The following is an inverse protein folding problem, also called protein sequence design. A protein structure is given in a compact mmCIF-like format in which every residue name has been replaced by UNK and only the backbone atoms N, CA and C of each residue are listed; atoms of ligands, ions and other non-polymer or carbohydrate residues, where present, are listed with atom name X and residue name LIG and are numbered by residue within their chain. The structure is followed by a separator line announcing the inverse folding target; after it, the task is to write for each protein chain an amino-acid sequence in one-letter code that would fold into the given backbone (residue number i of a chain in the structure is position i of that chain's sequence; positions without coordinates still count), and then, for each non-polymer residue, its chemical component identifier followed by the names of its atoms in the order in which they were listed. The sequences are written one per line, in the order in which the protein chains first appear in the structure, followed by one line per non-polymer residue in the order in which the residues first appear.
data_IF_292930214544
#
_entry.id   IF_292930214544
#
_cell.length_a   1.000
_cell.length_b   1.000
_cell.length_c   1.000
_cell.angle_alpha   90.00
_cell.angle_beta   90.00
_cell.angle_gamma   90.00
#
_symmetry.space_group_name_H-M   'P 1'
#
loop_
_entity.id
_entity.type
_entity.pdbx_description
1 polymer ?
#
# COMPACT_ATOMS: atom_id res chain seq x y z
N UNK A 1 36.86 -26.04 -0.62
CA UNK A 1 35.78 -25.01 -0.96
C UNK A 1 34.70 -25.57 0.08
N UNK A 2 34.87 -24.65 1.42
CA UNK A 2 34.57 -25.25 2.77
C UNK A 2 33.42 -24.07 3.24
N UNK A 3 32.41 -25.21 2.92
CA UNK A 3 30.65 -24.36 3.92
C UNK A 3 31.30 -24.57 5.30
N UNK A 4 30.84 -23.27 5.74
CA UNK A 4 31.40 -22.69 6.83
C UNK A 4 30.35 -23.27 7.74
N UNK A 5 30.84 -23.96 9.04
CA UNK A 5 29.64 -25.20 9.98
C UNK A 5 28.75 -23.93 10.69
N UNK A 6 27.16 -23.88 10.00
CA UNK A 6 26.14 -22.44 10.61
C UNK A 6 25.71 -23.65 12.02
N UNK A 7 26.44 -23.46 13.23
CA UNK A 7 25.81 -23.79 13.92
C UNK A 7 24.20 -23.41 15.05
N UNK A 8 23.99 -24.34 15.05
CA UNK A 8 22.43 -23.95 15.63
C UNK A 8 22.09 -23.16 16.49
N UNK A 9 22.92 -22.31 17.20
CA UNK A 9 22.69 -20.89 17.74
C UNK A 9 22.13 -20.16 16.65
N UNK A 10 22.51 -19.53 15.78
CA UNK A 10 21.94 -18.85 14.63
C UNK A 10 20.42 -18.94 14.36
N UNK A 11 19.77 -20.14 15.04
CA UNK A 11 18.31 -19.91 14.17
C UNK A 11 17.50 -19.70 15.21
N UNK A 12 17.92 -19.43 16.37
CA UNK A 12 16.51 -18.85 17.26
C UNK A 12 16.46 -17.03 17.52
N UNK A 13 17.84 -16.52 16.72
CA UNK A 13 17.55 -14.83 17.18
C UNK A 13 16.76 -14.25 15.97
N UNK A 14 16.18 -14.99 14.97
CA UNK A 14 15.30 -14.74 13.70
C UNK A 14 13.99 -14.89 13.71
N UNK A 15 13.46 -15.31 15.14
CA UNK A 15 12.01 -15.70 15.31
C UNK A 15 11.34 -17.20 14.52
N UNK A 16 12.29 -17.81 13.56
CA UNK A 16 11.70 -18.74 12.74
C UNK A 16 11.91 -20.06 13.46
N UNK A 17 10.28 -20.62 13.21
CA UNK A 17 10.65 -22.59 14.25
C UNK A 17 11.42 -23.13 13.96
N UNK A 18 11.88 -23.81 14.34
CA UNK A 18 13.57 -24.76 14.09
C UNK A 18 12.82 -25.92 13.30
N UNK A 19 13.96 -26.57 12.35
CA UNK A 19 13.08 -27.66 11.34
C UNK A 19 12.97 -29.03 12.32
N UNK A 20 12.01 -29.28 11.92
CA UNK A 20 11.53 -30.70 12.68
C UNK A 20 11.51 -31.95 11.40
N UNK A 21 12.10 -33.01 11.69
CA UNK A 21 11.52 -34.19 10.77
C UNK A 21 10.26 -33.89 10.77
N UNK A 22 9.99 -35.27 9.69
CA UNK A 22 8.29 -35.66 9.35
C UNK A 22 7.73 -36.05 10.15
N UNK A 23 8.14 -36.44 11.47
CA UNK A 23 7.65 -37.05 12.75
C UNK A 23 7.47 -35.71 13.64
N UNK A 24 8.00 -34.56 13.63
CA UNK A 24 7.84 -33.42 14.60
C UNK A 24 9.04 -33.37 15.70
N UNK A 25 10.23 -34.60 15.77
CA UNK A 25 10.69 -34.03 16.85
C UNK A 25 12.31 -33.19 16.18
N UNK A 26 12.78 -32.24 16.80
CA UNK A 26 14.12 -31.35 16.86
C UNK A 26 15.41 -32.59 16.69
N UNK A 27 15.85 -32.00 15.27
CA UNK A 27 17.18 -32.96 15.34
C UNK A 27 18.58 -32.31 15.67
N UNK A 28 19.39 -32.86 16.19
CA UNK A 28 20.65 -31.59 16.99
C UNK A 28 21.85 -32.14 16.49
N UNK A 29 21.80 -33.28 15.43
CA UNK A 29 23.41 -33.56 15.21
C UNK A 29 23.59 -34.84 14.07
N UNK A 30 24.70 -34.75 13.37
CA UNK A 30 25.07 -35.87 12.15
C UNK A 30 26.59 -36.40 12.80
N UNK A 31 26.67 -37.70 12.93
CA UNK A 31 28.08 -38.30 13.14
C UNK A 31 28.40 -38.92 12.34
N UNK A 32 29.67 -39.21 11.73
CA UNK A 32 30.82 -39.64 10.78
C UNK A 32 31.94 -40.02 12.21
N UNK A 33 31.98 -42.12 11.97
CA UNK A 33 33.07 -42.06 12.98
C UNK A 33 34.81 -42.46 12.77
N UNK A 34 35.32 -42.18 13.78
CA UNK A 34 36.87 -43.05 13.57
C UNK A 34 37.52 -42.92 14.70
N UNK A 35 38.01 -44.34 14.59
CA UNK A 35 38.74 -44.67 15.71
C UNK A 35 39.72 -44.22 16.54
N UNK A 36 39.83 -44.87 18.20
CA UNK A 36 40.75 -43.66 19.47
C UNK A 36 41.55 -45.06 18.90
N UNK A 37 43.42 -43.85 19.29
CA UNK A 37 44.30 -45.10 20.07
C UNK A 37 44.83 -44.08 21.57
N UNK A 38 45.16 -44.95 22.21
CA UNK A 38 45.49 -44.65 23.86
C UNK A 38 46.84 -44.87 24.11
N UNK A 39 47.82 -43.59 25.17
CA UNK A 39 48.79 -43.38 24.97
C UNK A 39 49.88 -44.18 25.46
N UNK A 40 51.24 -43.28 25.37
CA UNK A 40 52.33 -43.88 25.79
C UNK A 40 53.40 -42.85 26.22
N UNK A 41 53.92 -42.73 27.57
CA UNK A 41 54.47 -41.73 27.84
C UNK A 41 55.92 -41.31 27.66
N UNK A 42 55.82 -40.06 28.45
CA UNK A 42 57.62 -39.54 28.99
C UNK A 42 58.57 -39.20 28.05
N UNK A 43 59.12 -38.20 28.03
CA UNK A 43 60.04 -37.84 28.42
C UNK A 43 61.09 -36.04 28.59
N UNK A 44 61.41 -35.54 29.26
CA UNK A 44 61.41 -34.30 29.42
C UNK A 44 62.65 -33.82 28.90
N UNK A 45 62.89 -32.37 28.77
CA UNK A 45 64.16 -31.32 28.33
C UNK A 45 63.61 -30.31 28.29
N UNK A 46 63.86 -29.44 28.86
CA UNK A 46 64.26 -28.20 29.27
C UNK A 46 65.11 -27.30 28.06
N UNK A 47 65.81 -26.21 27.82
CA UNK A 47 65.42 -25.05 28.16
C UNK A 47 64.67 -24.20 27.03
N UNK A 48 63.83 -23.01 27.40
CA UNK A 48 63.87 -21.84 26.41
C UNK A 48 64.64 -21.17 25.95
N UNK A 49 64.79 -20.58 24.65
CA UNK A 49 65.42 -19.62 23.74
C UNK A 49 64.35 -18.31 23.37
N UNK A 50 64.55 -16.80 23.44
CA UNK A 50 64.32 -15.56 23.49
C UNK A 50 63.60 -15.66 21.54
N UNK A 51 62.83 -14.25 22.22
CA UNK A 51 61.75 -14.03 21.40
C UNK A 51 62.13 -13.15 19.73
N UNK A 52 62.72 -13.27 19.07
CA UNK A 52 63.02 -12.23 18.06
C UNK A 52 61.71 -11.61 17.67
N UNK A 53 61.48 -9.88 17.47
CA UNK A 53 60.36 -9.20 17.22
C UNK A 53 60.72 -9.40 15.98
N UNK A 54 59.20 -9.70 15.14
CA UNK A 54 58.95 -9.88 13.35
C UNK A 54 57.83 -8.62 13.80
N UNK A 55 58.68 -7.62 12.31
CA UNK A 55 57.63 -6.52 12.10
C UNK A 55 55.98 -6.30 12.18
N UNK A 56 55.76 -5.55 12.81
CA UNK A 56 54.22 -4.99 12.90
C UNK A 56 53.37 -4.65 11.84
N UNK A 57 52.68 -5.29 11.11
CA UNK A 57 51.93 -4.91 9.96
C UNK A 57 50.94 -3.54 10.19
N UNK A 58 51.36 -2.75 9.25
CA UNK A 58 50.42 -1.62 8.76
C UNK A 58 49.32 -1.81 8.78
N UNK A 59 47.77 -1.36 9.82
CA UNK A 59 46.67 -0.80 9.74
C UNK A 59 45.90 -0.11 8.63
N UNK A 60 45.91 -0.82 7.48
CA UNK A 60 44.34 -0.13 6.34
C UNK A 60 43.50 0.56 7.27
N UNK A 61 43.42 1.85 7.05
CA UNK A 61 42.03 2.12 7.36
C UNK A 61 40.97 2.07 6.85
N UNK A 62 39.59 1.60 7.70
CA UNK A 62 38.73 1.03 6.12
C UNK A 62 37.47 2.84 6.57
N UNK A 63 37.14 3.30 5.20
CA UNK A 63 36.54 4.40 5.37
C UNK A 63 35.18 4.30 6.19
N UNK A 64 34.81 4.96 7.23
CA UNK A 64 33.47 5.52 7.78
C UNK A 64 32.67 5.86 6.38
N UNK A 65 31.56 5.37 6.51
CA UNK A 65 29.98 5.34 6.07
C UNK A 65 29.46 6.95 6.52
N UNK A 66 29.35 7.32 5.14
CA UNK A 66 29.06 8.68 5.40
C UNK A 66 27.40 8.27 6.04
N UNK A 67 26.76 9.55 7.15
CA UNK A 67 25.34 8.85 7.72
C UNK A 67 24.50 9.38 6.43
N UNK A 68 23.51 8.41 6.35
CA UNK A 68 22.08 9.08 4.93
C UNK A 68 21.61 9.50 5.97
N UNK A 69 21.06 10.61 5.61
CA UNK A 69 19.46 11.37 5.72
C UNK A 69 18.40 11.10 6.28
N UNK A 70 17.79 10.47 7.85
CA UNK A 70 16.94 10.15 7.86
C UNK A 70 15.69 10.05 6.73
N UNK A 71 14.85 9.26 5.87
CA UNK A 71 13.49 9.70 5.12
C UNK A 71 12.63 10.89 6.03
N UNK A 72 12.42 12.12 5.02
CA UNK A 72 11.69 13.09 5.89
C UNK A 72 10.39 12.97 5.91
N UNK A 73 9.69 12.69 7.52
CA UNK A 73 8.53 12.42 8.07
C UNK A 73 8.14 13.40 7.01
N UNK A 74 7.18 12.81 6.03
CA UNK A 74 5.89 13.50 5.13
C UNK A 74 4.69 13.37 6.38
N UNK A 75 4.50 14.95 6.23
CA UNK A 75 3.64 15.95 7.23
C UNK A 75 2.37 15.11 7.38
N UNK A 76 1.96 14.49 8.53
CA UNK A 76 0.11 13.68 8.57
C UNK A 76 -0.32 14.79 8.93
N UNK A 77 -1.27 15.00 8.16
CA UNK A 77 -2.69 15.68 8.65
C UNK A 77 -3.13 16.10 10.10
N UNK A 78 -3.40 17.15 10.30
CA UNK A 78 -4.01 16.76 11.88
C UNK A 78 -5.62 16.24 12.14
N UNK A 79 -4.86 15.19 13.46
CA UNK A 79 -6.03 14.51 13.81
C UNK A 79 -7.16 15.63 13.84
N UNK A 80 -8.58 14.40 12.18
CA UNK A 80 -9.79 15.04 12.48
C UNK A 80 -9.66 16.41 11.42
N UNK A 81 -8.43 16.13 10.46
CA UNK A 81 -9.01 17.31 9.48
C UNK A 81 -9.01 16.40 8.25
N UNK A 82 -9.65 16.61 7.01
CA UNK A 82 -9.88 16.05 5.83
C UNK A 82 -8.82 15.98 4.99
N UNK A 83 -8.68 14.53 4.74
CA UNK A 83 -7.29 13.78 4.12
C UNK A 83 -7.61 14.12 2.71
N UNK A 84 -8.36 14.46 2.35
CA UNK A 84 -9.22 14.51 0.65
C UNK A 84 -8.39 16.10 0.17
N UNK A 85 -7.88 16.43 -0.38
CA UNK A 85 -7.33 17.63 -1.23
C UNK A 85 -8.51 18.13 -2.45
N UNK A 86 -8.72 19.23 -2.35
CA UNK A 86 -9.49 19.84 -3.02
C UNK A 86 -10.93 19.12 -3.36
N UNK A 87 -11.83 19.18 -2.33
CA UNK A 87 -12.94 17.93 -1.90
C UNK A 87 -14.56 18.08 -2.40
N UNK A 88 -14.62 19.60 -2.52
CA UNK A 88 -15.47 19.80 -3.36
C UNK A 88 -15.11 20.22 -4.73
N UNK A 89 -14.34 20.35 -5.13
CA UNK A 89 -13.52 20.49 -7.04
C UNK A 89 -13.70 21.70 -7.43
N UNK A 90 -13.70 22.93 -6.54
CA UNK A 90 -13.15 24.29 -6.55
C UNK A 90 -12.18 24.60 -7.02
N UNK A 91 -11.12 23.97 -6.84
CA UNK A 91 -10.05 24.33 -7.65
C UNK A 91 -9.32 23.87 -8.77
N UNK A 92 -8.79 24.61 -9.81
CA UNK A 92 -8.19 24.52 -10.97
C UNK A 92 -7.51 23.56 -11.17
N UNK A 93 -6.23 23.31 -10.05
CA UNK A 93 -5.80 22.72 -10.00
C UNK A 93 -5.86 21.29 -9.75
N UNK A 94 -5.45 20.28 -10.35
CA UNK A 94 -5.98 19.09 -10.55
C UNK A 94 -5.14 18.15 -9.56
N UNK A 95 -5.63 17.79 -7.79
CA UNK A 95 -5.27 16.84 -7.61
C UNK A 95 -5.43 15.36 -7.50
N UNK A 96 -6.31 15.64 -8.33
CA UNK A 96 -7.08 13.97 -8.71
C UNK A 96 -6.60 13.73 -9.71
N UNK A 97 -6.22 12.14 -10.10
CA UNK A 97 -5.88 11.53 -11.45
C UNK A 97 -6.59 10.76 -12.04
N UNK A 98 -7.45 11.63 -13.08
CA UNK A 98 -8.32 11.01 -13.98
C UNK A 98 -7.73 10.20 -15.68
N UNK A 99 -8.57 8.95 -15.44
CA UNK A 99 -7.84 8.17 -16.58
C UNK A 99 -9.74 7.67 -17.08
N UNK A 100 -9.85 7.03 -18.14
CA UNK A 100 -10.24 6.08 -19.19
C UNK A 100 -10.89 7.07 -20.02
N UNK A 101 -12.27 6.30 -20.84
CA UNK A 101 -12.97 7.14 -21.80
C UNK A 101 -13.69 7.98 -20.95
N UNK A 102 -14.05 9.02 -22.42
CA UNK A 102 -14.87 10.39 -21.63
C UNK A 102 -14.46 11.06 -20.48
N UNK A 103 -13.10 11.25 -20.48
CA UNK A 103 -12.10 11.95 -19.30
C UNK A 103 -13.09 12.15 -17.88
N UNK A 104 -13.05 12.19 -17.16
CA UNK A 104 -13.45 12.86 -16.12
C UNK A 104 -13.38 14.35 -15.92
N UNK A 105 -14.00 15.35 -15.19
CA UNK A 105 -13.75 16.47 -15.67
C UNK A 105 -14.79 17.48 -14.39
N UNK A 106 -14.16 18.45 -14.21
CA UNK A 106 -14.87 19.62 -13.36
C UNK A 106 -15.89 20.10 -13.88
N UNK A 107 -17.18 20.29 -13.27
CA UNK A 107 -18.57 20.63 -14.00
C UNK A 107 -19.20 22.04 -13.38
N UNK A 108 -19.39 22.57 -13.83
CA UNK A 108 -20.45 23.49 -13.08
C UNK A 108 -22.35 23.16 -13.48
N UNK A 109 -22.20 21.97 -13.94
CA UNK A 109 -23.92 21.46 -14.38
C UNK A 109 -24.63 20.98 -13.15
N UNK A 110 -24.03 20.11 -11.96
CA UNK A 110 -24.61 20.29 -10.93
C UNK A 110 -23.51 20.16 -9.73
N UNK A 111 -23.73 21.45 -8.83
CA UNK A 111 -22.92 21.12 -7.85
C UNK A 111 -23.36 20.78 -6.24
N UNK A 112 -22.96 20.20 -5.33
CA UNK A 112 -24.03 19.88 -4.29
C UNK A 112 -23.45 21.28 -3.16
N UNK A 113 -22.18 21.43 -3.04
CA UNK A 113 -21.66 23.12 -2.47
C UNK A 113 -21.30 23.68 -3.64
N UNK A 114 -20.81 25.06 -3.44
CA UNK A 114 -19.89 25.76 -4.40
C UNK A 114 -20.60 25.81 -5.71
N UNK A 115 -19.72 25.96 -6.66
CA UNK A 115 -19.78 26.37 -8.35
C UNK A 115 -19.21 25.00 -9.05
N UNK A 116 -18.69 23.99 -8.46
CA UNK A 116 -18.35 22.53 -8.92
C UNK A 116 -18.31 21.48 -8.54
N UNK A 117 -18.14 20.40 -9.36
CA UNK A 117 -18.38 18.84 -8.88
C UNK A 117 -17.76 18.33 -9.75
N UNK A 118 -17.41 17.09 -9.52
CA UNK A 118 -16.31 16.29 -10.54
C UNK A 118 -17.88 15.66 -11.11
N UNK A 119 -17.42 15.73 -12.27
CA UNK A 119 -18.45 15.04 -13.54
C UNK A 119 -17.93 13.57 -14.22
N UNK A 120 -18.29 12.30 -13.95
CA UNK A 120 -17.77 11.45 -14.41
C UNK A 120 -19.02 10.71 -15.62
N UNK A 121 -18.87 10.83 -16.91
CA UNK A 121 -19.47 9.40 -17.74
C UNK A 121 -19.78 10.83 -19.39
N UNK A 122 -20.74 10.03 -19.44
CA UNK A 122 -20.95 10.81 -20.83
C UNK A 122 -22.78 10.92 -20.44
N UNK A 123 -23.41 11.94 -21.61
CA UNK A 123 -24.64 12.26 -21.85
C UNK A 123 -25.06 11.27 -22.86
N UNK A 124 -24.30 10.38 -23.73
CA UNK A 124 -24.32 10.18 -24.72
C UNK A 124 -23.25 9.21 -25.31
N UNK A 125 -23.47 7.75 -25.53
CA UNK A 125 -22.51 7.12 -26.44
C UNK A 125 -21.13 7.00 -25.90
N UNK A 126 -21.16 6.61 -24.76
CA UNK A 126 -19.78 6.41 -23.88
C UNK A 126 -19.36 4.90 -24.22
N UNK A 127 -17.78 4.31 -24.17
CA UNK A 127 -17.67 3.28 -24.14
C UNK A 127 -16.51 2.91 -22.90
N UNK A 128 -16.99 2.16 -22.50
CA UNK A 128 -15.56 2.10 -20.94
C UNK A 128 -15.55 2.82 -19.92
N UNK A 129 -14.76 2.96 -18.56
CA UNK A 129 -14.96 3.68 -17.46
C UNK A 129 -14.07 5.03 -18.14
N UNK A 130 -14.72 5.85 -17.50
CA UNK A 130 -14.39 7.21 -16.75
C UNK A 130 -13.88 7.01 -15.06
N UNK A 131 -12.62 7.32 -14.90
CA UNK A 131 -12.52 7.02 -13.31
C UNK A 131 -11.45 8.60 -12.98
N UNK A 132 -11.75 9.09 -11.59
CA UNK A 132 -11.44 9.41 -10.91
C UNK A 132 -10.55 9.15 -9.52
N UNK A 133 -9.12 9.30 -9.20
CA UNK A 133 -9.00 8.58 -7.86
C UNK A 133 -8.18 9.80 -7.37
N UNK A 134 -7.95 9.69 -5.89
CA UNK A 134 -6.85 10.50 -5.22
C UNK A 134 -6.59 9.89 -3.83
N UNK A 135 -4.96 9.69 -4.11
CA UNK A 135 -4.07 8.66 -3.39
C UNK A 135 -4.29 9.22 -1.92
N UNK A 136 -4.42 8.84 -0.33
CA UNK A 136 -4.97 9.87 0.88
C UNK A 136 -4.01 8.79 1.44
N UNK A 137 -3.42 8.67 2.55
CA UNK A 137 -2.82 8.09 3.89
C UNK A 137 -3.29 8.15 4.72
N UNK A 138 -4.09 7.53 5.48
CA UNK A 138 -4.84 7.74 6.27
C UNK A 138 -3.74 7.17 8.24
N UNK A 139 -3.67 7.92 9.22
CA UNK A 139 -2.58 8.22 10.06
C UNK A 139 -3.10 6.84 10.66
N UNK A 140 -1.75 6.10 11.31
CA UNK A 140 -1.47 4.47 11.53
C UNK A 140 -1.73 4.53 13.17
N UNK A 141 -2.11 5.79 13.29
CA UNK A 141 -2.60 6.24 15.09
C UNK A 141 -4.30 6.20 15.39
N UNK A 142 -4.66 6.17 14.14
CA UNK A 142 -6.46 6.09 14.04
C UNK A 142 -6.95 5.39 14.64
N UNK A 143 -8.27 5.58 15.42
CA UNK A 143 -9.30 4.90 15.94
C UNK A 143 -10.00 4.51 15.18
N UNK A 144 -10.67 6.10 13.88
CA UNK A 144 -11.78 5.96 13.19
C UNK A 144 -11.35 6.63 11.81
N UNK A 145 -11.91 6.06 10.70
CA UNK A 145 -11.72 6.90 9.07
C UNK A 145 -12.58 6.70 8.58
N UNK A 146 -13.59 7.81 8.21
CA UNK A 146 -14.74 8.04 7.48
C UNK A 146 -14.61 8.62 6.62
N UNK A 147 -15.21 7.75 5.78
CA UNK A 147 -15.21 8.18 4.35
C UNK A 147 -16.99 8.90 4.04
N UNK A 148 -17.06 10.18 3.75
CA UNK A 148 -18.06 10.60 3.00
C UNK A 148 -18.36 11.15 1.80
N UNK A 149 -19.25 11.23 1.03
CA UNK A 149 -19.19 12.12 -0.31
C UNK A 149 -20.79 12.30 -0.49
N UNK A 150 -21.01 13.23 -1.63
CA UNK A 150 -22.43 13.50 -2.56
C UNK A 150 -22.19 12.82 -3.58
N UNK A 151 -23.17 11.74 -4.31
CA UNK A 151 -23.07 11.78 -5.56
C UNK A 151 -24.39 11.60 -5.91
N UNK A 152 -24.26 12.08 -7.58
CA UNK A 152 -26.27 12.57 -8.38
C UNK A 152 -25.64 11.39 -9.34
N UNK A 153 -26.73 10.80 -9.49
CA UNK A 153 -26.74 9.31 -10.58
C UNK A 153 -27.49 10.03 -12.03
N UNK A 154 -27.13 9.25 -12.98
CA UNK A 154 -28.28 9.43 -13.94
C UNK A 154 -27.89 8.33 -15.25
N UNK A 155 -28.81 7.75 -15.10
CA UNK A 155 -29.03 6.29 -16.17
C UNK A 155 -29.88 6.24 -17.17
N UNK A 156 -30.23 6.04 -18.19
CA UNK A 156 -30.71 5.69 -19.15
C UNK A 156 -30.74 3.52 -19.64
N UNK A 157 -29.64 3.43 -19.23
CA UNK A 157 -29.25 2.13 -19.56
C UNK A 157 -29.66 1.06 -18.36
N UNK A 158 -28.72 0.02 -18.35
CA UNK A 158 -29.17 -1.40 -17.77
C UNK A 158 -27.57 -1.74 -16.56
N UNK A 159 -27.99 -2.38 -15.77
CA UNK A 159 -27.09 -2.89 -14.66
C UNK A 159 -25.46 -3.39 -15.72
N UNK A 160 -26.11 -4.38 -16.70
CA UNK A 160 -25.39 -4.95 -17.43
C UNK A 160 -24.31 -4.63 -18.35
N UNK A 161 -24.44 -3.20 -18.78
CA UNK A 161 -23.83 -2.34 -19.81
C UNK A 161 -22.98 -0.90 -19.03
N UNK A 162 -23.89 -0.28 -18.13
CA UNK A 162 -23.32 0.89 -17.06
C UNK A 162 -23.85 0.68 -15.58
N UNK A 163 -22.54 1.14 -14.76
CA UNK A 163 -22.71 1.37 -13.74
C UNK A 163 -21.89 2.37 -12.63
N UNK A 164 -22.38 3.10 -12.11
CA UNK A 164 -21.37 3.99 -11.01
C UNK A 164 -21.15 3.69 -9.50
N UNK A 165 -19.77 3.91 -9.66
CA UNK A 165 -19.21 2.78 -9.02
C UNK A 165 -18.08 3.91 -8.05
N UNK A 166 -17.96 3.68 -6.30
CA UNK A 166 -16.90 4.05 -5.92
C UNK A 166 -15.65 3.20 -5.17
N UNK A 167 -14.77 3.03 -5.29
CA UNK A 167 -13.83 2.42 -4.30
C UNK A 167 -12.78 2.33 -3.85
N UNK A 168 -12.40 1.55 -2.85
CA UNK A 168 -11.12 1.80 -2.29
C UNK A 168 -9.93 1.12 -3.05
N UNK A 169 -9.01 1.59 -3.97
CA UNK A 169 -7.66 1.23 -4.50
C UNK A 169 -6.54 0.95 -4.02
N UNK A 170 -5.17 0.11 -3.92
CA UNK A 170 -4.58 0.19 -3.85
C UNK A 170 -3.08 1.19 -4.67
N UNK A 171 -1.92 1.33 -4.08
CA UNK A 171 -1.18 2.53 -4.70
C UNK A 171 -0.81 2.13 -6.19
N UNK A 172 -0.95 0.70 -6.69
CA UNK A 172 -0.65 0.32 -7.65
C UNK A 172 -2.30 0.08 -8.55
N UNK A 173 -3.51 0.83 -8.33
CA UNK A 173 -4.44 0.90 -9.17
C UNK A 173 -5.19 -0.35 -8.70
N UNK A 174 -5.04 -1.15 -8.12
CA UNK A 174 -6.00 -2.67 -7.56
C UNK A 174 -7.32 -2.25 -6.57
N UNK A 175 -8.26 -2.48 -7.43
CA UNK A 175 -9.11 -2.39 -6.60
C UNK A 175 -9.71 -3.70 -5.26
N UNK A 176 -9.26 -2.95 -3.97
CA UNK A 176 -9.23 -3.73 -2.75
C UNK A 176 -10.65 -3.66 -1.93
N UNK A 177 -11.72 -2.72 -2.40
CA UNK A 177 -12.44 -2.62 -1.80
C UNK A 177 -13.40 -2.15 -2.62
N UNK A 178 -14.71 -2.68 -2.82
CA UNK A 178 -15.83 -1.64 -3.92
C UNK A 178 -16.88 -1.18 -2.68
N UNK A 179 -17.05 0.02 -2.66
CA UNK A 179 -18.00 0.46 -1.60
C UNK A 179 -19.31 0.44 -1.95
N UNK A 180 -19.63 0.86 -3.34
CA UNK A 180 -20.84 0.28 -4.14
C UNK A 180 -20.75 0.40 -5.86
N UNK A 181 -21.89 -0.30 -6.16
CA UNK A 181 -21.91 -0.49 -7.30
C UNK A 181 -23.53 -0.22 -7.72
N UNK A 182 -24.13 0.87 -8.86
CA UNK A 182 -25.42 0.43 -8.96
C UNK A 182 -26.05 1.63 -10.46
N UNK A 183 -26.48 1.20 -10.92
CA UNK A 183 -27.04 1.59 -12.03
C UNK A 183 -28.30 2.54 -12.00
N UNK A 184 -28.62 3.52 -11.63
CA UNK A 184 -29.79 4.54 -10.82
C UNK A 184 -30.02 6.11 -11.95
N UNK A 185 -30.60 6.20 -11.62
CA UNK A 185 -31.18 7.91 -12.44
C UNK A 185 -32.48 8.45 -11.44
N UNK A 186 -31.84 8.30 -9.97
CA UNK A 186 -32.25 9.81 -9.00
C UNK A 186 -32.41 10.89 -9.17
N UNK A 187 -31.37 11.24 -10.09
CA UNK A 187 -30.92 12.50 -10.48
C UNK A 187 -31.33 13.63 -9.48
N UNK A 188 -30.36 13.45 -8.13
CA UNK A 188 -30.80 13.94 -7.04
C UNK A 188 -29.28 13.62 -6.26
N UNK A 189 -28.88 14.51 -5.14
CA UNK A 189 -27.61 14.60 -4.33
C UNK A 189 -27.93 13.45 -3.09
N UNK A 190 -26.81 12.57 -3.43
CA UNK A 190 -27.26 11.55 -2.19
C UNK A 190 -26.24 11.56 -1.39
N UNK A 191 -26.19 11.16 -0.41
CA UNK A 191 -24.94 11.20 0.77
C UNK A 191 -24.64 9.69 0.97
N UNK A 192 -23.39 9.48 0.82
CA UNK A 192 -22.97 7.80 1.39
C UNK A 192 -21.92 8.25 2.26
N UNK A 193 -21.72 6.78 2.95
CA UNK A 193 -21.09 6.83 4.06
C UNK A 193 -20.46 5.69 4.49
N UNK A 194 -19.37 5.76 4.64
CA UNK A 194 -18.41 4.31 5.13
C UNK A 194 -17.52 4.60 5.83
N UNK A 195 -17.05 3.26 6.57
CA UNK A 195 -16.03 2.77 7.72
C UNK A 195 -14.79 2.42 7.23
N UNK A 196 -13.73 3.72 7.03
CA UNK A 196 -12.50 2.71 6.35
C UNK A 196 -11.13 2.37 7.60
N UNK A 197 -11.67 2.29 8.47
CA UNK A 197 -10.99 2.44 9.66
C UNK A 197 -10.10 1.37 9.87
N UNK A 198 -10.48 0.25 9.29
CA UNK A 198 -9.31 -1.25 9.10
C UNK A 198 -8.18 -0.66 7.99
N UNK A 199 -8.20 0.37 7.12
CA UNK A 199 -6.76 1.11 6.24
C UNK A 199 -6.36 1.91 7.33
N UNK A 200 -6.10 2.16 8.77
CA UNK A 200 -5.75 2.96 9.51
C UNK A 200 -3.67 2.84 9.39
N UNK A 201 -2.82 3.22 8.67
CA UNK A 201 -1.28 3.44 8.86
C UNK A 201 -1.80 2.73 7.03
N UNK A 202 -2.19 3.09 6.49
CA UNK A 202 -2.41 2.61 4.81
C UNK A 202 -2.42 3.81 3.92
N UNK A 203 -1.95 4.08 2.94
CA UNK A 203 -1.92 4.64 1.63
C UNK A 203 -2.99 4.03 0.85
N UNK A 204 -4.37 4.43 0.63
CA UNK A 204 -5.15 3.95 -0.07
C UNK A 204 -5.62 4.96 -1.47
N UNK A 205 -6.13 4.30 -2.06
CA UNK A 205 -6.93 5.70 -3.48
C UNK A 205 -8.58 5.61 -2.82
N UNK A 206 -8.80 6.70 -3.16
CA UNK A 206 -10.33 6.62 -3.33
C UNK A 206 -10.51 7.22 -4.41
N UNK A 207 -11.49 6.08 -4.99
CA UNK A 207 -11.41 6.32 -6.44
C UNK A 207 -13.15 6.40 -6.64
N UNK A 208 -13.91 7.31 -8.10
CA UNK A 208 -15.26 7.11 -8.40
C UNK A 208 -14.71 7.08 -9.61
N UNK A 209 -15.96 6.21 -10.17
CA UNK A 209 -15.37 5.46 -11.70
C UNK A 209 -17.42 5.25 -12.03
N UNK A 210 -17.64 5.84 -13.66
CA UNK A 210 -18.60 5.58 -14.25
C UNK A 210 -17.86 4.50 -15.42
N UNK A 211 -19.19 3.09 -15.74
CA UNK A 211 -18.80 2.63 -16.63
C UNK A 211 -19.65 2.78 -18.10
N UNK A 212 -19.47 2.59 -19.02
CA UNK A 212 -20.63 2.44 -19.81
C UNK A 212 -20.20 1.60 -21.44
N UNK A 213 -21.41 1.12 -21.70
CA UNK A 213 -20.83 0.23 -22.73
C UNK A 213 -21.82 0.10 -23.90
N UNK A 214 -22.21 1.65 -24.24
CA UNK A 214 -23.07 2.38 -25.18
C UNK A 214 -23.71 1.04 -26.46
N UNK A 215 -22.47 0.79 -26.70
CA UNK A 215 -22.10 0.63 -28.36
C UNK A 215 -22.51 1.76 -29.40
N UNK A 216 -22.53 2.50 -29.33
CA UNK A 216 -22.46 3.91 -29.86
C UNK A 216 -24.01 4.28 -29.82
N UNK A 217 -24.68 3.71 -29.16
CA UNK A 217 -26.17 4.00 -29.10
C UNK A 217 -26.30 5.57 -28.18
N UNK A 218 -27.78 5.80 -27.77
CA UNK A 218 -27.93 6.85 -27.21
C UNK A 218 -28.16 6.93 -25.47
N UNK A 219 -27.70 6.11 -25.09
CA UNK A 219 -27.39 5.34 -23.76
C UNK A 219 -26.44 6.58 -22.95
N UNK A 220 -26.84 6.62 -21.81
CA UNK A 220 -26.07 7.46 -20.80
C UNK A 220 -26.03 6.78 -19.65
N UNK A 221 -24.62 6.79 -18.97
CA UNK A 221 -24.87 6.84 -17.52
C UNK A 221 -23.22 7.68 -16.94
N UNK A 222 -23.79 8.64 -16.28
CA UNK A 222 -22.70 9.72 -15.49
C UNK A 222 -23.35 9.57 -14.36
N UNK A 223 -22.58 10.24 -13.39
CA UNK A 223 -22.44 11.10 -12.13
C UNK A 223 -21.67 11.85 -11.75
N UNK A 224 -22.17 12.67 -11.06
CA UNK A 224 -21.52 13.69 -10.42
C UNK A 224 -21.08 13.80 -8.94
N UNK A 225 -20.28 14.29 -8.86
CA UNK A 225 -19.37 13.54 -7.23
C UNK A 225 -19.32 14.87 -6.47
N UNK A 226 -19.26 15.22 -5.56
CA UNK A 226 -19.28 16.22 -5.17
C UNK A 226 -18.62 16.48 -3.15
N UNK A 227 -18.46 17.50 -2.32
CA UNK A 227 -18.41 17.55 -0.67
C UNK A 227 -17.17 16.06 -0.57
N UNK A 228 -16.30 15.75 -1.05
CA UNK A 228 -15.64 14.56 -0.74
C UNK A 228 -14.40 14.39 0.33
N UNK A 229 -14.66 13.90 1.61
CA UNK A 229 -14.53 13.86 3.13
C UNK A 229 -14.08 12.82 3.46
N UNK A 230 -12.57 12.72 3.87
CA UNK A 230 -12.22 11.29 4.63
C UNK A 230 -11.57 11.86 5.86
N UNK A 231 -12.03 11.74 7.17
CA UNK A 231 -11.97 12.35 7.98
C UNK A 231 -11.00 11.30 9.26
N UNK A 232 -9.78 11.21 9.73
CA UNK A 232 -9.58 10.46 10.22
C UNK A 232 -9.20 10.88 11.69
N UNK A 233 -9.35 10.14 12.87
CA UNK A 233 -9.36 10.11 14.34
C UNK A 233 -8.75 9.26 15.26
#
# INVERSE_FOLDING_TARGET
MGIDDMSANYMFALGLPAPVDSRGHVVTSFFTSGSNPTPTSTATGTPTATNTPTSTATVTSTATATPTNPPTATSTPPQGSNLVQNSGFEASSNTWVYRGANHPRRSTTQAHSGSYSLKLGSNSGQQGDSTAYQLVTIPGGAKSANLTFYYWPASNDSSTYAWQEADIVNSSGTIIQQLFRNTTNDRSWIQMNFDLSSYAGQTIGIQFLDHENSNGGAYYNFMYVDDVSLTAR
#
